data_IF_302214941441
#
_entry.id   IF_302214941441
#
_cell.length_a   1.000
_cell.length_b   1.000
_cell.length_c   1.000
_cell.angle_alpha   90.00
_cell.angle_beta   90.00
_cell.angle_gamma   90.00
#
_symmetry.space_group_name_H-M   'P 1'
#
loop_
_entity.id
_entity.type
_entity.pdbx_description
1 polymer ?
#
# COMPACT_ATOMS: atom_id res chain seq x y z
N UNK A 1 -57.61 22.59 27.92
CA UNK A 1 -57.46 22.23 26.77
C UNK A 1 -55.67 22.83 26.25
N UNK A 2 -55.15 23.59 26.99
CA UNK A 2 -53.39 24.15 26.68
C UNK A 2 -52.66 22.94 27.12
N UNK A 3 -53.01 22.48 28.29
CA UNK A 3 -51.77 21.24 28.68
C UNK A 3 -51.38 20.27 27.96
N UNK A 4 -52.60 19.35 27.35
CA UNK A 4 -52.97 18.25 26.41
C UNK A 4 -52.26 18.21 25.49
N UNK A 5 -52.60 19.81 24.53
CA UNK A 5 -52.27 20.07 23.55
C UNK A 5 -50.16 20.26 23.47
N UNK A 6 -50.09 20.38 24.55
CA UNK A 6 -48.47 20.00 24.67
C UNK A 6 -47.78 18.97 25.27
N UNK A 7 -48.34 17.99 25.93
CA UNK A 7 -47.87 16.50 26.06
C UNK A 7 -47.98 15.89 24.90
N UNK A 8 -49.23 16.02 23.59
CA UNK A 8 -49.29 15.51 22.35
C UNK A 8 -48.12 15.77 21.49
N UNK A 9 -47.42 17.41 21.63
CA UNK A 9 -46.26 17.54 21.18
C UNK A 9 -45.18 16.99 21.59
N UNK A 10 -44.65 17.15 23.08
CA UNK A 10 -43.47 16.14 23.63
C UNK A 10 -43.89 14.95 22.80
N UNK A 11 -44.56 14.02 23.23
CA UNK A 11 -44.95 12.73 22.66
C UNK A 11 -44.79 12.46 21.32
N UNK A 12 -44.97 13.50 20.21
CA UNK A 12 -44.91 13.12 18.81
C UNK A 12 -43.22 13.59 18.64
N UNK A 13 -42.78 14.49 19.23
CA UNK A 13 -41.19 14.47 19.35
C UNK A 13 -40.66 13.29 19.90
N UNK A 14 -40.83 12.90 20.65
CA UNK A 14 -40.03 11.42 21.16
C UNK A 14 -39.93 10.44 20.75
N UNK A 15 -40.95 10.28 19.80
CA UNK A 15 -41.58 9.40 18.47
C UNK A 15 -40.78 9.03 17.54
N UNK A 16 -40.50 10.25 17.13
CA UNK A 16 -39.39 10.75 16.18
C UNK A 16 -37.95 10.88 16.05
N UNK A 17 -37.71 10.97 17.40
CA UNK A 17 -35.96 10.78 17.64
C UNK A 17 -36.16 9.27 18.47
N UNK A 18 -36.78 8.71 18.70
CA UNK A 18 -36.21 7.25 18.35
C UNK A 18 -36.35 6.49 17.53
N UNK A 19 -36.43 7.08 15.86
CA UNK A 19 -36.81 6.47 14.56
C UNK A 19 -35.27 6.63 14.16
N UNK A 20 -34.78 8.35 14.55
CA UNK A 20 -33.18 8.86 14.09
C UNK A 20 -32.24 8.20 14.06
N UNK A 21 -32.16 6.82 14.92
CA UNK A 21 -31.07 5.92 15.16
C UNK A 21 -31.50 4.76 14.48
N UNK A 22 -32.15 4.71 13.04
CA UNK A 22 -31.88 3.31 12.19
C UNK A 22 -30.42 3.22 12.16
N UNK A 23 -30.14 2.14 12.53
CA UNK A 23 -29.17 1.63 12.00
C UNK A 23 -29.21 1.03 10.64
N UNK A 24 -28.22 2.13 9.18
CA UNK A 24 -28.24 1.88 8.11
C UNK A 24 -27.22 0.72 8.01
N UNK A 25 -27.69 -0.63 7.95
CA UNK A 25 -27.34 -2.13 7.12
C UNK A 25 -27.45 -1.72 6.07
N UNK A 26 -26.78 -1.05 5.40
CA UNK A 26 -26.38 -0.99 4.06
C UNK A 26 -25.63 -1.87 3.90
N UNK A 27 -25.78 -3.10 3.77
CA UNK A 27 -24.24 -3.77 3.34
C UNK A 27 -23.25 -3.42 2.22
N UNK A 28 -22.22 -3.13 2.40
CA UNK A 28 -21.15 -2.48 1.40
C UNK A 28 -20.89 -3.78 0.23
N UNK A 29 -21.27 -3.76 -0.55
CA UNK A 29 -20.98 -4.82 -0.93
C UNK A 29 -19.50 -4.17 -1.91
N UNK A 30 -18.77 -3.46 -1.86
CA UNK A 30 -17.97 -2.63 -2.40
C UNK A 30 -16.81 -2.45 -1.83
N UNK A 31 -17.37 -3.38 -0.03
CA UNK A 31 -16.04 -3.63 0.63
C UNK A 31 -14.45 -4.25 0.01
N UNK A 32 -13.66 -3.86 -0.02
CA UNK A 32 -12.29 -4.23 -0.43
C UNK A 32 -12.42 -5.82 0.42
N UNK A 33 -12.59 -6.96 -0.02
CA UNK A 33 -12.98 -8.18 -0.01
C UNK A 33 -11.60 -9.25 -0.76
N UNK A 34 -10.21 -9.74 0.35
CA UNK A 34 -9.58 -10.64 -0.21
C UNK A 34 -10.05 -11.92 -1.46
N UNK A 35 -10.83 -12.32 -0.36
CA UNK A 35 -11.69 -13.26 -1.24
C UNK A 35 -12.56 -13.34 -2.09
N UNK A 36 -12.83 -12.03 -2.26
CA UNK A 36 -13.51 -11.42 -4.28
C UNK A 36 -12.52 -11.87 -4.83
N UNK A 37 -11.47 -10.98 -4.64
CA UNK A 37 -10.49 -10.56 -5.38
C UNK A 37 -9.31 -11.46 -5.62
N UNK A 38 -9.59 -12.38 -5.28
CA UNK A 38 -8.60 -13.75 -5.50
C UNK A 38 -9.47 -14.60 -5.63
N UNK A 39 -10.61 -14.82 -5.69
CA UNK A 39 -11.54 -15.89 -6.45
C UNK A 39 -11.52 -16.20 -7.66
N UNK A 40 -10.47 -16.14 -8.54
CA UNK A 40 -9.80 -17.00 -10.03
C UNK A 40 -8.20 -17.40 -10.07
N UNK A 41 -7.95 -18.32 -10.59
CA UNK A 41 -6.61 -18.30 -10.69
C UNK A 41 -5.74 -17.18 -11.76
N UNK A 42 -6.87 -17.07 -12.39
CA UNK A 42 -6.27 -15.44 -13.40
C UNK A 42 -6.07 -14.33 -12.49
N UNK A 43 -7.04 -14.01 -11.30
CA UNK A 43 -6.55 -12.86 -10.89
C UNK A 43 -5.81 -13.11 -9.79
N UNK A 44 -5.18 -13.80 -9.14
CA UNK A 44 -4.24 -14.02 -8.57
C UNK A 44 -2.52 -13.79 -9.41
N UNK A 45 -2.94 -14.60 -10.51
CA UNK A 45 -1.78 -14.69 -11.40
C UNK A 45 -1.70 -13.00 -11.67
N UNK A 46 -2.98 -12.02 -11.95
CA UNK A 46 -2.89 -10.62 -11.92
C UNK A 46 -1.98 -10.08 -10.98
N UNK A 47 -2.36 -9.90 -9.98
CA UNK A 47 -2.10 -9.45 -8.65
C UNK A 47 -0.11 -10.02 -8.50
N UNK A 48 -0.20 -11.15 -8.99
CA UNK A 48 1.18 -11.19 -9.35
C UNK A 48 2.53 -10.49 -9.89
N UNK A 49 1.84 -10.65 -10.84
CA UNK A 49 2.05 -9.60 -12.25
C UNK A 49 2.01 -8.20 -11.87
N UNK A 50 1.29 -7.74 -11.69
CA UNK A 50 0.75 -6.59 -11.04
C UNK A 50 2.06 -5.74 -9.89
N UNK A 51 2.33 -6.77 -9.06
CA UNK A 51 3.67 -6.56 -8.24
C UNK A 51 4.99 -6.07 -8.26
N UNK A 52 5.06 -5.77 -9.45
CA UNK A 52 6.78 -5.48 -10.46
C UNK A 52 6.02 -4.38 -10.39
N UNK A 53 5.33 -3.95 -11.46
CA UNK A 53 5.05 -2.74 -11.40
C UNK A 53 4.92 -1.48 -10.23
N UNK A 54 4.07 -2.11 -9.08
CA UNK A 54 4.13 -1.74 -7.80
C UNK A 54 5.87 -1.08 -7.24
N UNK A 55 6.43 -2.08 -7.16
CA UNK A 55 7.56 -2.57 -7.19
C UNK A 55 8.44 -1.40 -7.58
N UNK A 56 8.67 -0.94 -9.29
CA UNK A 56 9.05 -0.26 -10.27
C UNK A 56 8.74 1.02 -10.09
N UNK A 57 7.36 1.10 -9.81
CA UNK A 57 7.27 2.80 -9.71
C UNK A 57 7.75 2.99 -7.97
N UNK A 58 7.97 2.58 -7.37
CA UNK A 58 7.89 2.80 -6.25
C UNK A 58 9.71 2.80 -5.99
N UNK A 59 10.46 2.29 -7.11
CA UNK A 59 12.13 2.62 -7.18
C UNK A 59 12.27 3.63 -8.22
N UNK A 60 11.57 3.87 -8.91
CA UNK A 60 12.23 4.34 -10.01
C UNK A 60 11.03 6.16 -10.78
N UNK A 61 10.05 5.85 -9.74
CA UNK A 61 9.18 7.15 -9.85
C UNK A 61 8.94 8.17 -8.60
N UNK A 62 9.19 7.40 -7.56
CA UNK A 62 8.89 8.04 -5.87
C UNK A 62 9.97 8.42 -5.67
N UNK A 63 11.28 8.61 -6.15
CA UNK A 63 12.37 9.51 -6.12
C UNK A 63 13.49 9.02 -5.12
N UNK A 64 13.32 7.50 -5.15
CA UNK A 64 14.11 6.39 -4.45
C UNK A 64 15.28 6.37 -4.97
N UNK A 65 15.65 6.67 -6.11
CA UNK A 65 16.43 6.65 -7.52
C UNK A 65 17.17 8.08 -7.64
N UNK A 66 16.78 9.01 -6.86
CA UNK A 66 17.41 10.24 -7.10
C UNK A 66 17.90 10.95 -6.65
N UNK A 67 17.70 10.55 -5.18
CA UNK A 67 18.96 10.74 -3.88
C UNK A 67 19.95 10.54 -4.07
N UNK A 68 20.32 8.87 -3.67
CA UNK A 68 21.24 8.37 -3.70
C UNK A 68 22.61 8.87 -4.80
N UNK A 69 21.69 9.07 -6.00
CA UNK A 69 22.72 9.81 -6.96
C UNK A 69 23.05 11.20 -7.29
N UNK A 70 22.76 11.97 -6.05
CA UNK A 70 23.23 13.39 -5.79
C UNK A 70 24.16 13.01 -4.22
N UNK A 71 23.70 12.46 -3.06
CA UNK A 71 24.40 11.64 -1.75
C UNK A 71 25.39 11.57 -2.80
N UNK A 72 25.72 10.49 -3.41
CA UNK A 72 27.33 9.90 -4.14
C UNK A 72 27.72 10.44 -5.34
N UNK A 73 27.43 11.73 -5.11
CA UNK A 73 28.50 12.94 -5.74
C UNK A 73 28.42 12.50 -7.36
N UNK A 74 27.35 11.22 -8.25
CA UNK A 74 26.87 11.00 -9.35
C UNK A 74 26.53 12.13 -10.30
N UNK A 75 26.18 12.91 -9.52
CA UNK A 75 24.83 13.82 -10.18
C UNK A 75 24.78 15.16 -8.69
N UNK A 76 24.24 16.50 -9.52
CA UNK A 76 24.43 17.96 -8.68
C UNK A 76 22.89 18.42 -8.87
N UNK A 77 22.01 18.77 -8.06
CA UNK A 77 21.07 19.51 -8.38
C UNK A 77 21.20 21.00 -7.63
N UNK A 78 20.69 22.10 -8.41
CA UNK A 78 20.52 23.37 -7.44
C UNK A 78 18.70 23.80 -6.98
N UNK A 79 17.90 22.15 -7.42
CA UNK A 79 16.66 22.09 -7.05
C UNK A 79 15.71 21.27 -5.97
N UNK A 80 14.98 21.91 -5.44
CA UNK A 80 14.35 21.31 -4.56
C UNK A 80 13.49 20.08 -4.77
N UNK A 81 13.95 19.64 -5.76
CA UNK A 81 12.77 18.26 -6.31
C UNK A 81 13.23 17.33 -5.90
N UNK A 82 12.41 16.47 -5.35
CA UNK A 82 12.31 15.68 -4.36
C UNK A 82 13.26 15.79 -2.76
N UNK A 83 13.55 16.63 -2.60
CA UNK A 83 14.79 16.86 -1.59
C UNK A 83 16.09 17.03 -2.24
N UNK A 84 16.57 17.00 -3.53
CA UNK A 84 17.73 16.64 -4.12
C UNK A 84 18.62 17.73 -3.77
N UNK A 85 17.90 19.10 -3.23
CA UNK A 85 19.20 20.35 -2.90
C UNK A 85 19.49 20.28 -1.44
N UNK A 86 19.32 20.14 -1.05
CA UNK A 86 19.51 19.73 0.68
C UNK A 86 20.52 18.46 0.86
N UNK A 87 19.99 17.31 0.25
CA UNK A 87 20.63 16.20 -0.09
C UNK A 87 22.08 16.33 -0.99
N UNK A 88 22.27 17.20 -2.18
CA UNK A 88 23.14 17.56 -2.48
C UNK A 88 24.13 18.81 -2.38
N UNK A 89 23.50 19.25 -0.79
CA UNK A 89 25.01 20.83 -0.53
C UNK A 89 25.75 19.77 0.51
N UNK A 90 26.91 20.74 0.32
CA UNK A 90 27.85 20.09 1.24
C UNK A 90 28.49 21.59 2.40
N UNK A 91 28.52 21.41 3.40
CA UNK A 91 28.90 20.28 4.23
C UNK A 91 27.36 19.50 4.31
N UNK A 92 27.09 18.34 4.00
CA UNK A 92 25.53 17.59 4.34
C UNK A 92 24.85 17.77 5.33
N UNK A 93 23.54 18.56 5.49
CA UNK A 93 23.13 18.71 6.56
C UNK A 93 22.52 17.17 7.05
N UNK A 94 21.85 16.79 8.37
CA UNK A 94 21.14 15.84 8.58
C UNK A 94 20.05 15.44 7.72
N UNK A 95 19.52 14.53 7.88
CA UNK A 95 17.79 14.50 6.92
C UNK A 95 16.94 14.86 8.41
N UNK A 96 15.70 15.56 7.41
CA UNK A 96 14.78 16.25 8.24
C UNK A 96 14.04 15.03 8.39
N UNK A 97 13.59 14.36 9.79
CA UNK A 97 12.87 13.14 10.30
C UNK A 97 11.92 13.99 10.48
N UNK A 98 11.23 14.94 10.20
CA UNK A 98 10.12 15.65 10.29
C UNK A 98 8.71 15.11 9.31
N UNK A 99 7.75 14.82 9.80
CA UNK A 99 6.56 14.19 8.79
C UNK A 99 5.86 15.44 8.38
N UNK A 100 6.18 17.14 8.97
CA UNK A 100 5.52 18.25 8.30
C UNK A 100 6.98 18.59 7.24
N UNK A 101 8.12 17.44 6.83
CA UNK A 101 8.88 18.45 5.88
C UNK A 101 8.44 17.67 4.67
N UNK A 102 8.07 19.37 3.97
CA UNK A 102 8.10 19.15 2.58
C UNK A 102 8.42 18.26 1.24
N UNK A 103 9.41 17.60 1.67
CA UNK A 103 10.28 16.64 0.85
C UNK A 103 9.82 15.01 1.72
N UNK A 104 8.88 14.92 2.70
CA UNK A 104 8.83 13.62 3.49
C UNK A 104 8.29 12.15 2.21
N UNK A 105 7.92 12.92 1.78
CA UNK A 105 6.83 11.97 0.52
C UNK A 105 8.23 10.88 -0.33
N UNK A 106 9.50 11.58 -0.35
CA UNK A 106 10.54 10.77 -1.00
C UNK A 106 10.95 9.44 -0.58
N UNK A 107 10.83 9.70 1.22
CA UNK A 107 11.12 8.45 1.61
C UNK A 107 9.93 7.55 1.91
N UNK A 108 8.69 8.28 2.09
CA UNK A 108 7.20 7.46 2.49
C UNK A 108 6.61 7.02 1.48
N UNK A 109 6.61 7.63 0.26
CA UNK A 109 6.30 6.39 -1.12
C UNK A 109 6.95 5.34 -1.44
N UNK A 110 8.15 5.61 -1.41
CA UNK A 110 9.07 3.64 -1.75
C UNK A 110 8.96 3.23 -1.16
N UNK A 111 8.65 3.45 0.68
CA UNK A 111 8.39 2.24 1.71
C UNK A 111 7.05 2.01 1.29
N UNK A 112 5.75 3.12 1.51
CA UNK A 112 4.90 2.32 1.14
C UNK A 112 4.70 1.56 -0.48
N UNK A 113 4.95 1.85 -1.50
CA UNK A 113 5.22 1.10 -2.73
C UNK A 113 5.76 -0.21 -2.30
N UNK A 114 7.24 -0.20 -1.53
CA UNK A 114 7.60 -1.33 -1.36
C UNK A 114 7.21 -2.54 -0.82
N UNK A 115 6.24 -2.31 0.49
CA UNK A 115 5.64 -2.84 1.38
C UNK A 115 3.96 -3.35 0.74
N UNK A 116 3.65 -2.59 0.15
CA UNK A 116 2.36 -2.99 -0.89
C UNK A 116 2.45 -3.90 -2.06
N UNK A 117 3.99 -3.90 -2.51
CA UNK A 117 4.30 -4.91 -3.71
C UNK A 117 4.82 -6.37 -2.56
N UNK A 118 5.13 -6.20 -1.20
CA UNK A 118 5.84 -7.21 -0.38
C UNK A 118 3.81 -7.96 0.06
N UNK A 119 3.26 -7.23 0.41
CA UNK A 119 1.88 -7.88 0.63
C UNK A 119 1.31 -8.45 -0.62
N UNK A 120 1.34 -7.86 -0.97
CA UNK A 120 0.65 -8.09 -2.58
C UNK A 120 1.25 -9.93 -3.78
N UNK A 121 2.66 -9.70 -2.84
CA UNK A 121 3.45 -10.90 -3.54
C UNK A 121 3.14 -12.19 -2.56
N UNK A 122 3.04 -11.73 -1.23
CA UNK A 122 2.48 -12.73 -0.46
C UNK A 122 0.94 -13.31 -0.42
N UNK A 123 0.38 -12.28 -0.72
CA UNK A 123 -1.00 -12.59 -1.00
C UNK A 123 -1.37 -13.62 -2.08
N UNK A 124 -0.27 -13.31 -3.28
CA UNK A 124 -0.89 -13.93 -4.39
C UNK A 124 0.21 -15.28 -3.98
N UNK A 125 1.39 -15.73 -3.16
CA UNK A 125 1.53 -16.60 -3.01
C UNK A 125 1.03 -17.71 -1.93
N UNK A 126 0.00 -16.67 -1.27
CA UNK A 126 -0.49 -17.96 -0.35
C UNK A 126 -1.59 -18.08 -0.76
N UNK A 127 -2.40 -17.53 -2.15
CA UNK A 127 -3.32 -18.18 -3.10
C UNK A 127 -3.43 -19.18 -3.40
N UNK A 128 -1.81 -19.04 -4.53
CA UNK A 128 -0.83 -20.05 -5.40
C UNK A 128 -0.86 -21.47 -4.01
N UNK A 129 -0.37 -21.37 -2.62
CA UNK A 129 -0.46 -22.54 -2.41
C UNK A 129 -1.62 -23.34 -1.75
N UNK A 130 -2.56 -22.76 -1.44
CA UNK A 130 -3.84 -23.00 -1.20
C UNK A 130 -5.05 -23.83 -2.90
N UNK A 131 -4.58 -22.96 -3.42
CA UNK A 131 -4.90 -23.61 -4.65
C UNK A 131 -4.47 -24.79 -5.14
N UNK A 132 -3.35 -25.05 -5.02
CA UNK A 132 -2.64 -26.35 -4.82
C UNK A 132 -2.68 -27.52 -4.01
N UNK A 133 -3.71 -26.95 -3.09
CA UNK A 133 -3.90 -28.31 -2.12
C UNK A 133 -4.32 -29.67 -2.80
N UNK A 134 -4.00 -30.84 -2.41
CA UNK A 134 -4.43 -32.16 -2.91
C UNK A 134 -3.81 -32.68 -4.18
N UNK A 135 -2.67 -31.57 -4.53
CA UNK A 135 -1.65 -31.97 -5.91
C UNK A 135 -1.92 -31.62 -7.30
N UNK A 136 -3.08 -30.59 -7.22
CA UNK A 136 -3.26 -30.21 -8.57
C UNK A 136 -2.81 -28.98 -8.67
N UNK A 137 -2.41 -28.01 -10.24
CA UNK A 137 -2.25 -27.06 -10.72
C UNK A 137 -3.16 -26.18 -10.36
N UNK A 138 -2.57 -25.18 -9.89
CA UNK A 138 -3.83 -23.93 -9.65
C UNK A 138 -4.10 -23.04 -10.93
N UNK A 139 -3.20 -22.31 -11.25
CA UNK A 139 -3.01 -22.41 -13.09
C UNK A 139 -2.85 -23.33 -13.62
N UNK A 140 -2.96 -23.01 -14.91
CA UNK A 140 -2.91 -24.04 -16.29
C UNK A 140 -2.18 -25.16 -16.34
N UNK A 141 -0.63 -24.87 -15.92
CA UNK A 141 0.02 -25.74 -15.49
C UNK A 141 1.01 -25.98 -14.74
N UNK A 142 1.68 -26.91 -14.28
CA UNK A 142 2.44 -27.09 -13.54
C UNK A 142 3.63 -25.71 -13.32
N UNK A 143 4.13 -25.41 -15.05
CA UNK A 143 5.12 -24.71 -15.10
C UNK A 143 4.28 -23.30 -14.86
N UNK A 144 3.11 -22.77 -14.85
CA UNK A 144 2.97 -21.22 -14.93
C UNK A 144 2.58 -21.37 -13.23
N UNK A 145 2.61 -22.43 -12.85
CA UNK A 145 2.44 -22.36 -11.37
C UNK A 145 4.04 -21.97 -10.78
N UNK A 146 4.85 -22.83 -11.40
CA UNK A 146 6.17 -22.33 -11.02
C UNK A 146 6.65 -21.30 -10.90
N UNK A 147 6.43 -20.58 -12.44
CA UNK A 147 6.91 -19.25 -13.05
C UNK A 147 6.02 -18.18 -11.73
N UNK A 148 5.23 -18.52 -11.73
CA UNK A 148 4.57 -17.56 -10.59
C UNK A 148 4.71 -17.41 -9.40
N UNK A 149 5.02 -18.27 -8.91
CA UNK A 149 6.01 -18.63 -7.81
C UNK A 149 7.26 -18.22 -7.70
N UNK A 150 8.07 -18.56 -8.60
CA UNK A 150 9.72 -17.76 -8.49
C UNK A 150 9.42 -16.28 -8.97
N UNK A 151 8.47 -16.03 -9.67
CA UNK A 151 7.85 -14.17 -9.70
C UNK A 151 7.61 -13.57 -8.68
N UNK A 152 6.89 -14.05 -7.75
CA UNK A 152 6.51 -13.36 -6.31
C UNK A 152 7.36 -13.69 -5.70
N UNK A 153 8.14 -14.64 -5.35
CA UNK A 153 9.73 -14.79 -4.85
C UNK A 153 10.96 -13.59 -4.80
N UNK A 154 11.01 -13.28 -6.09
CA UNK A 154 11.78 -12.32 -6.89
C UNK A 154 11.46 -11.23 -6.49
N UNK A 155 10.12 -10.98 -6.74
CA UNK A 155 9.44 -9.49 -5.82
C UNK A 155 10.01 -9.12 -4.70
N UNK A 156 9.51 -10.21 -3.77
CA UNK A 156 9.50 -10.27 -2.33
C UNK A 156 11.07 -10.11 -1.68
N UNK A 157 11.85 -11.01 -2.02
CA UNK A 157 13.29 -10.71 -1.80
C UNK A 157 14.07 -9.22 -2.36
N UNK A 158 13.72 -8.96 -3.41
CA UNK A 158 14.32 -7.35 -4.22
C UNK A 158 13.80 -6.41 -3.37
N UNK A 159 12.26 -6.45 -2.65
CA UNK A 159 11.53 -5.42 -2.21
C UNK A 159 12.21 -5.38 -0.85
N UNK A 160 12.25 -6.07 -0.11
CA UNK A 160 13.02 -6.86 1.32
C UNK A 160 14.34 -5.89 1.27
N UNK A 161 15.51 -6.58 -0.11
CA UNK A 161 16.33 -5.91 -0.04
C UNK A 161 16.65 -4.30 0.07
N UNK A 162 15.48 -3.68 -0.25
CA UNK A 162 15.84 -2.50 -0.33
C UNK A 162 15.28 -1.61 0.65
N UNK A 163 13.91 -1.46 1.72
CA UNK A 163 13.80 -1.90 2.31
C UNK A 163 14.77 -1.26 3.27
N UNK A 164 15.37 -2.76 3.46
CA UNK A 164 16.47 -2.95 4.41
C UNK A 164 17.85 -2.07 4.25
N UNK A 165 17.96 -1.76 3.00
CA UNK A 165 19.04 -0.84 2.44
C UNK A 165 19.08 0.75 2.58
N UNK A 166 17.44 1.31 2.67
CA UNK A 166 17.09 2.49 3.10
C UNK A 166 16.89 2.61 4.71
N UNK A 167 17.25 1.58 5.71
CA UNK A 167 16.70 1.83 6.54
C UNK A 167 18.33 1.66 7.92
N UNK A 168 19.49 1.21 7.29
CA UNK A 168 21.04 0.94 7.80
C UNK A 168 21.59 2.20 7.25
N UNK A 169 21.40 3.72 6.89
CA UNK A 169 21.74 5.28 6.72
C UNK A 169 20.93 5.85 7.55
N UNK A 170 20.16 5.80 7.85
CA UNK A 170 19.19 6.74 8.18
C UNK A 170 19.52 7.29 10.12
N UNK A 171 20.28 6.31 11.17
CA UNK A 171 20.19 5.96 12.30
C UNK A 171 22.06 6.28 13.06
N UNK A 172 22.96 6.68 11.94
CA UNK A 172 24.00 7.05 12.39
C UNK A 172 24.70 8.30 12.22
#
# INVERSE_FOLDING_TARGET
>A
MKITNKITGIALSFVMFMTACADLDVTNTNAPDQSRALASPADVESLIKSTFLTWWQGVHVTGSGFQPMVMGDSQSSSWGNYGMREMSSEPRAAINNSPAWGYAFYIEDPWYDLYGAISSAKDGLASLKAGQEGGKNFLATAEDDKRAEVFAKFILAISNAQVHHGTTRVFT
#
